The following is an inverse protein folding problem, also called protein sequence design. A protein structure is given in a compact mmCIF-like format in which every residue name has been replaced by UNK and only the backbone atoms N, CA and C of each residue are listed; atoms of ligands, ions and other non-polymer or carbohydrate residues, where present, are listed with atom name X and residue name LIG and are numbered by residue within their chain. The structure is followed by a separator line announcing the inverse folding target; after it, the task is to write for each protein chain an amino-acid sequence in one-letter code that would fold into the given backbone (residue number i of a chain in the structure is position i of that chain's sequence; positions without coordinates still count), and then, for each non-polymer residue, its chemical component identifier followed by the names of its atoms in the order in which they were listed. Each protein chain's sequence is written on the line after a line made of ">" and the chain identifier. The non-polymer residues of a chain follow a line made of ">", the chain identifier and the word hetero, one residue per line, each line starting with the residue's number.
data_IF_364895924755
#
_entry.id   IF_364895924755
#
_cell.length_a   1.000
_cell.length_b   1.000
_cell.length_c   1.000
_cell.angle_alpha   90.00
_cell.angle_beta   90.00
_cell.angle_gamma   90.00
#
_symmetry.space_group_name_H-M   'P 1'
#
loop_
_entity.id
_entity.type
_entity.pdbx_description
1 polymer ?
#
# COMPACT_ATOMS: atom_id res chain seq x y z
N UNK A 1 71.14 15.26 6.78
CA UNK A 1 70.72 14.27 5.70
C UNK A 1 69.15 14.26 5.94
N UNK A 2 68.18 14.19 5.06
CA UNK A 2 67.10 13.75 5.28
C UNK A 2 66.70 12.51 4.87
N UNK A 3 66.09 11.51 4.94
CA UNK A 3 65.25 10.75 4.54
C UNK A 3 63.87 10.79 4.04
N UNK A 4 63.47 11.18 3.00
CA UNK A 4 62.12 11.52 2.47
C UNK A 4 61.52 10.32 2.42
N UNK A 5 60.72 10.00 3.61
CA UNK A 5 59.78 8.67 3.17
C UNK A 5 58.47 9.04 2.53
N UNK A 6 58.15 8.75 1.17
CA UNK A 6 56.92 9.32 0.90
C UNK A 6 56.05 8.04 0.84
N UNK A 7 55.39 8.55 1.95
CA UNK A 7 54.06 7.31 2.00
C UNK A 7 53.08 7.66 1.19
N UNK A 8 52.81 6.76 0.17
CA UNK A 8 51.97 6.38 -0.88
C UNK A 8 51.03 5.94 0.12
N UNK A 9 49.98 6.92 -0.02
CA UNK A 9 48.55 6.28 0.43
C UNK A 9 47.86 5.85 -0.58
N UNK A 10 47.49 4.63 -0.67
CA UNK A 10 46.55 3.90 -1.30
C UNK A 10 45.27 4.20 -0.92
N UNK A 11 44.39 5.25 -1.51
CA UNK A 11 43.27 5.22 -1.51
C UNK A 11 42.47 4.42 -2.13
N UNK A 12 41.90 3.08 -1.21
CA UNK A 12 40.92 2.16 -1.50
C UNK A 12 39.68 3.09 -1.95
N UNK A 13 39.38 3.68 -2.75
CA UNK A 13 37.86 3.36 -3.11
C UNK A 13 37.00 2.28 -3.16
N UNK A 14 36.49 2.64 -2.10
CA UNK A 14 35.89 1.63 -1.79
C UNK A 14 34.27 2.13 -2.75
N UNK A 15 34.41 2.01 -3.82
CA UNK A 15 32.77 1.59 -4.79
C UNK A 15 32.15 1.26 -4.08
N UNK A 16 30.88 1.81 -3.26
CA UNK A 16 29.66 1.43 -2.62
C UNK A 16 28.55 1.02 -4.05
N UNK A 17 28.94 0.02 -4.97
CA UNK A 17 28.19 -0.12 -5.57
C UNK A 17 26.03 -0.67 -5.00
N UNK A 18 26.08 1.02 -5.28
CA UNK A 18 24.73 0.89 -4.49
C UNK A 18 23.99 -0.28 -5.53
N UNK A 19 23.62 -1.30 -4.91
CA UNK A 19 22.37 -2.13 -5.96
C UNK A 19 21.31 -1.43 -6.02
N UNK A 20 21.31 -1.04 -7.17
CA UNK A 20 19.43 -0.25 -7.58
C UNK A 20 18.26 -1.53 -7.37
N UNK A 21 18.01 -1.23 -6.13
CA UNK A 21 16.75 -2.05 -6.31
C UNK A 21 15.76 -1.73 -6.92
N UNK A 22 15.59 -2.71 -8.11
CA UNK A 22 14.43 -2.36 -8.83
C UNK A 22 13.15 -1.93 -8.11
N UNK A 23 12.65 -0.61 -8.38
CA UNK A 23 11.35 -0.33 -7.70
C UNK A 23 10.15 -1.48 -7.39
N UNK A 24 9.91 -1.66 -6.11
CA UNK A 24 8.71 -2.65 -6.47
C UNK A 24 7.47 -1.93 -6.99
N UNK A 25 7.14 -2.59 -7.91
CA UNK A 25 5.72 -2.31 -8.25
C UNK A 25 4.80 -1.73 -7.58
N UNK A 26 4.42 -1.04 -7.81
CA UNK A 26 3.40 0.24 -7.25
C UNK A 26 1.57 0.16 -7.91
N UNK A 27 1.31 -0.55 -7.37
CA UNK A 27 -0.38 -0.78 -8.06
C UNK A 27 -1.09 0.72 -7.48
N UNK A 28 -1.94 0.70 -8.46
CA UNK A 28 -3.06 2.08 -7.88
C UNK A 28 -4.14 1.54 -8.47
N UNK A 29 -5.34 2.60 -7.91
CA UNK A 29 -6.75 2.07 -8.36
C UNK A 29 -7.55 2.60 -7.29
N UNK A 30 -8.84 2.61 -7.36
CA UNK A 30 -9.84 2.88 -6.48
C UNK A 30 -10.48 2.45 -5.82
N UNK A 31 -11.35 3.32 -4.69
CA UNK A 31 -12.15 2.52 -3.62
C UNK A 31 -13.10 2.76 -3.30
N UNK A 32 -14.49 1.94 -2.59
CA UNK A 32 -15.30 2.75 -2.16
C UNK A 32 -15.34 2.15 -1.08
N UNK A 33 -16.21 2.85 -0.02
CA UNK A 33 -16.75 2.21 1.04
C UNK A 33 -17.75 2.96 1.66
N UNK A 34 -18.54 2.11 2.59
CA UNK A 34 -19.72 2.09 3.26
C UNK A 34 -19.43 2.44 4.70
N UNK A 35 -20.25 3.57 5.47
CA UNK A 35 -20.14 3.73 7.14
C UNK A 35 -21.73 4.03 7.35
N UNK A 36 -22.37 3.11 8.27
CA UNK A 36 -23.52 2.65 8.67
C UNK A 36 -24.87 2.53 7.14
N UNK A 37 -25.73 3.10 7.63
CA UNK A 37 -26.90 2.92 6.49
C UNK A 37 -26.65 3.74 4.95
N UNK A 38 -26.12 5.16 5.22
CA UNK A 38 -26.23 5.94 4.20
C UNK A 38 -24.94 6.49 3.65
N UNK A 39 -23.63 6.27 4.30
CA UNK A 39 -22.73 7.45 3.80
C UNK A 39 -21.62 6.38 2.72
N UNK A 40 -21.39 6.62 1.96
CA UNK A 40 -20.63 6.53 1.22
C UNK A 40 -19.11 7.32 0.92
N UNK A 41 -18.15 6.57 1.04
CA UNK A 41 -17.08 7.20 0.51
C UNK A 41 -16.45 6.50 -0.94
N UNK A 42 -15.60 7.11 -0.95
CA UNK A 42 -14.84 6.80 -2.40
C UNK A 42 -13.51 7.67 -2.25
N UNK A 43 -12.44 7.23 -3.00
CA UNK A 43 -10.94 7.66 -2.95
C UNK A 43 -9.80 6.41 -3.97
N UNK A 44 -8.70 7.01 -3.94
CA UNK A 44 -7.66 6.29 -4.01
C UNK A 44 -6.52 5.75 -3.49
N UNK A 45 -6.57 4.57 -4.00
CA UNK A 45 -5.00 3.76 -3.01
C UNK A 45 -4.06 3.59 -4.24
N UNK A 46 -3.02 3.17 -2.94
CA UNK A 46 -1.76 2.53 -4.25
C UNK A 46 -1.28 1.20 -2.92
N UNK A 47 -0.71 0.92 -3.34
CA UNK A 47 0.45 -0.84 -2.54
C UNK A 47 2.00 -0.81 -3.63
N UNK A 48 2.47 -0.66 -2.41
CA UNK A 48 3.63 -1.30 -2.53
C UNK A 48 4.15 -3.23 -2.14
N UNK A 49 4.23 -3.93 -2.92
CA UNK A 49 4.28 -5.59 -2.68
C UNK A 49 5.95 -5.53 -2.43
N UNK A 50 6.62 -6.51 -1.26
CA UNK A 50 7.44 -6.70 -1.58
C UNK A 50 8.06 -8.04 -2.31
N UNK A 51 9.24 -8.25 -3.02
CA UNK A 51 9.46 -9.18 -3.74
C UNK A 51 9.95 -10.44 -2.72
N UNK A 52 10.30 -10.33 -1.35
CA UNK A 52 10.74 -10.87 -0.42
C UNK A 52 9.58 -11.38 0.77
N UNK A 53 8.53 -10.75 0.39
CA UNK A 53 7.57 -11.25 1.39
C UNK A 53 5.90 -10.72 0.65
N UNK A 54 5.69 -12.00 -0.22
CA UNK A 54 4.27 -11.71 -1.04
C UNK A 54 3.29 -11.93 -0.91
N UNK A 55 3.16 -12.24 0.79
CA UNK A 55 1.75 -12.13 1.64
C UNK A 55 1.70 -10.68 2.52
N UNK A 56 2.99 -10.01 2.51
CA UNK A 56 2.59 -8.68 2.70
C UNK A 56 2.52 -7.56 1.75
N UNK A 57 1.67 -6.40 2.36
CA UNK A 57 1.63 -5.07 1.31
C UNK A 57 1.39 -4.01 2.44
N UNK A 58 2.20 -2.70 1.96
CA UNK A 58 2.03 -1.39 2.28
C UNK A 58 1.36 -0.59 1.24
N UNK A 59 0.96 0.88 1.68
CA UNK A 59 0.17 1.24 0.91
C UNK A 59 -0.32 2.76 1.33
N UNK A 60 -0.88 3.86 0.44
CA UNK A 60 -1.57 4.71 0.61
C UNK A 60 -3.00 4.81 0.15
N UNK A 61 -3.81 5.50 0.58
CA UNK A 61 -5.19 6.10 0.38
C UNK A 61 -5.61 7.22 0.94
N UNK A 62 -6.48 7.68 -0.61
CA UNK A 62 -6.87 9.24 0.03
C UNK A 62 -8.60 9.34 -0.10
N UNK A 63 -9.24 10.40 0.83
CA UNK A 63 -10.77 10.47 0.85
C UNK A 63 -11.13 11.18 -0.45
N UNK A 64 -11.78 11.26 -1.18
CA UNK A 64 -11.95 12.08 -2.02
C UNK A 64 -13.39 12.66 -1.88
N UNK A 65 -13.64 14.09 -1.98
CA UNK A 65 -14.86 14.91 -1.82
C UNK A 65 -15.68 14.47 -3.36
N UNK A 66 -16.59 15.43 -3.28
CA UNK A 66 -17.88 15.37 -4.76
C UNK A 66 -17.27 15.74 -5.88
N UNK A 67 -16.01 16.98 -5.60
CA UNK A 67 -15.23 18.04 -6.44
C UNK A 67 -14.22 17.06 -6.79
N UNK A 68 -14.07 15.86 -6.16
CA UNK A 68 -12.78 15.38 -6.56
C UNK A 68 -11.59 15.61 -6.03
N UNK A 69 -11.64 16.45 -4.75
CA UNK A 69 -10.46 16.96 -4.46
C UNK A 69 -10.29 15.85 -2.96
N UNK A 70 -8.56 15.91 -2.75
CA UNK A 70 -8.21 15.20 -0.99
C UNK A 70 -8.77 15.99 -0.46
N UNK A 71 -9.66 14.90 0.58
CA UNK A 71 -10.03 15.87 1.93
C UNK A 71 -9.50 14.70 3.22
N UNK A 72 -9.08 13.48 3.01
CA UNK A 72 -8.37 12.98 3.89
C UNK A 72 -7.43 12.05 3.28
N UNK A 73 -6.00 11.38 3.45
CA UNK A 73 -5.08 10.71 3.61
C UNK A 73 -5.06 9.98 4.63
N UNK A 74 -4.16 8.56 4.05
CA UNK A 74 -3.89 7.78 5.20
C UNK A 74 -2.92 6.25 4.51
N UNK A 75 -2.76 5.58 5.58
CA UNK A 75 -1.53 4.02 5.45
C UNK A 75 -2.55 3.17 5.23
N UNK A 76 -2.33 2.11 4.76
CA UNK A 76 -2.66 1.24 5.46
C UNK A 76 -1.81 0.08 5.03
N UNK A 77 -1.58 -1.32 5.97
CA UNK A 77 -1.03 -2.35 5.69
C UNK A 77 -1.98 -3.47 5.33
N UNK A 78 -1.12 -4.98 4.99
CA UNK A 78 -2.07 -5.81 4.79
C UNK A 78 -1.40 -7.06 4.79
N UNK A 79 -1.59 -8.18 5.50
CA UNK A 79 -0.98 -9.69 5.77
C UNK A 79 -1.92 -10.78 5.37
N UNK A 80 -1.10 -11.47 4.58
CA UNK A 80 -2.18 -13.09 4.75
C UNK A 80 -1.70 -13.90 6.27
N UNK A 81 -3.15 -14.49 6.80
CA UNK A 81 -2.73 -14.94 8.13
C UNK A 81 -3.55 -16.48 7.82
N UNK A 82 -3.14 -17.26 7.58
CA UNK A 82 -3.72 -18.56 7.11
C UNK A 82 -4.15 -18.22 5.46
N UNK A 83 -5.77 -18.14 5.62
CA UNK A 83 -6.60 -18.02 4.14
C UNK A 83 -7.28 -16.58 4.14
N UNK A 84 -6.95 -15.81 5.57
CA UNK A 84 -7.10 -14.55 5.25
C UNK A 84 -6.52 -13.47 5.26
N UNK A 85 -7.15 -12.34 4.68
CA UNK A 85 -6.09 -11.22 4.38
C UNK A 85 -6.78 -10.08 5.19
N UNK A 86 -6.01 -9.42 5.91
CA UNK A 86 -6.46 -8.62 7.22
C UNK A 86 -5.22 -7.79 7.02
N UNK A 87 -5.34 -6.57 7.76
CA UNK A 87 -4.43 -5.49 8.08
C UNK A 87 -5.05 -4.52 8.66
N UNK A 88 -4.09 -3.00 9.39
CA UNK A 88 -4.65 -1.80 9.37
C UNK A 88 -4.81 -0.55 8.61
N UNK A 89 -5.64 0.57 9.04
CA UNK A 89 -5.36 1.67 7.94
C UNK A 89 -5.12 2.68 8.97
N UNK A 90 -4.23 3.86 8.51
CA UNK A 90 -4.64 4.77 9.49
C UNK A 90 -5.07 6.23 8.94
N UNK A 91 -5.34 7.43 9.52
CA UNK A 91 -5.86 8.27 8.64
C UNK A 91 -5.48 9.42 9.68
N UNK A 92 -5.01 10.97 9.02
CA UNK A 92 -4.40 11.82 8.99
C UNK A 92 -5.40 13.10 8.34
N UNK A 93 -6.40 13.27 9.68
CA UNK A 93 -7.25 14.74 8.87
C UNK A 93 -5.88 15.85 9.22
N UNK A 94 -6.51 16.78 8.46
CA UNK A 94 -5.81 18.01 8.41
C UNK A 94 -6.01 18.73 9.63
N UNK A 95 -6.68 18.14 10.76
CA UNK A 95 -7.06 18.76 11.85
C UNK A 95 -7.72 17.64 13.20
N UNK A 96 -7.20 17.74 13.96
CA UNK A 96 -7.80 16.65 14.48
C UNK A 96 -6.58 15.24 14.94
N UNK A 97 -7.24 14.54 15.56
CA UNK A 97 -6.81 12.77 16.05
C UNK A 97 -6.47 12.28 14.62
N UNK A 98 -5.16 11.60 14.74
CA UNK A 98 -5.22 10.49 14.09
C UNK A 98 -6.36 9.64 13.96
N UNK A 99 -7.16 8.84 12.95
CA UNK A 99 -7.81 7.70 13.11
C UNK A 99 -7.28 6.30 12.54
N UNK A 100 -7.49 5.41 13.45
CA UNK A 100 -7.20 4.30 12.66
C UNK A 100 -8.38 3.08 13.00
N UNK A 101 -8.03 1.73 12.02
CA UNK A 101 -8.96 0.84 12.46
C UNK A 101 -8.11 -0.28 11.69
N UNK A 102 -8.80 -1.49 11.47
CA UNK A 102 -8.75 -2.96 10.92
C UNK A 102 -9.32 -3.18 9.99
N UNK A 103 -9.22 -4.16 8.63
CA UNK A 103 -9.74 -4.51 7.69
C UNK A 103 -9.97 -5.69 7.33
N UNK A 104 -10.25 -6.31 6.76
CA UNK A 104 -10.88 -7.58 6.35
C UNK A 104 -10.96 -8.13 5.08
N UNK A 105 -10.42 -8.58 4.11
CA UNK A 105 -11.13 -9.32 2.59
C UNK A 105 -11.89 -10.17 3.03
N UNK A 106 -12.68 -10.49 1.86
CA UNK A 106 -14.01 -11.55 1.85
C UNK A 106 -13.43 -12.61 1.38
N UNK A 107 -12.82 -13.70 1.86
CA UNK A 107 -12.20 -14.94 1.33
C UNK A 107 -12.73 -15.38 0.05
N UNK A 108 -14.11 -15.59 0.33
CA UNK A 108 -14.99 -15.67 -1.16
C UNK A 108 -14.70 -15.21 -2.37
N UNK A 109 -13.88 -14.17 -2.43
CA UNK A 109 -13.54 -13.15 -3.71
C UNK A 109 -12.18 -13.85 -4.10
N UNK A 110 -11.43 -14.45 -3.50
CA UNK A 110 -10.06 -15.29 -3.14
C UNK A 110 -9.45 -16.41 -3.64
N UNK A 111 -9.04 -16.46 -4.89
CA UNK A 111 -8.60 -17.98 -5.37
C UNK A 111 -6.64 -17.41 -5.14
N UNK A 112 -6.33 -16.38 -5.24
CA UNK A 112 -4.80 -16.02 -5.27
C UNK A 112 -4.57 -16.52 -4.04
N UNK A 113 -3.32 -17.15 -4.34
CA UNK A 113 -2.73 -17.82 -2.89
C UNK A 113 -1.87 -16.95 -2.46
N UNK A 114 -1.63 -15.75 -2.94
CA UNK A 114 -0.92 -14.82 -2.43
C UNK A 114 -1.43 -13.04 -2.18
N UNK A 115 -1.05 -12.05 -1.68
CA UNK A 115 -1.35 -10.95 -1.22
C UNK A 115 -0.87 -10.10 -2.60
N UNK A 116 0.17 -10.12 -3.34
CA UNK A 116 0.19 -9.31 -4.75
C UNK A 116 -0.20 -10.11 -5.97
N UNK A 117 -0.74 -11.27 -5.61
CA UNK A 117 -1.67 -12.01 -6.73
C UNK A 117 -2.97 -11.18 -6.32
N UNK A 118 -3.19 -11.38 -5.62
CA UNK A 118 -4.87 -10.31 -5.23
C UNK A 118 -5.06 -8.83 -5.50
N UNK A 119 -3.93 -8.49 -5.17
CA UNK A 119 -3.56 -6.54 -5.42
C UNK A 119 -3.51 -6.30 -7.28
N UNK A 120 -2.91 -7.68 -7.80
CA UNK A 120 -2.96 -7.40 -9.77
C UNK A 120 -4.15 -8.02 -9.88
N UNK A 121 -4.72 -9.25 -9.12
CA UNK A 121 -6.41 -9.16 -9.70
C UNK A 121 -7.41 -7.63 -9.46
N UNK A 122 -6.86 -7.35 -8.70
CA UNK A 122 -8.30 -5.86 -8.71
C UNK A 122 -8.13 -4.74 -10.54
N UNK A 123 -6.96 -5.24 -11.26
CA UNK A 123 -7.51 -4.86 -12.31
C UNK A 123 -7.80 -5.07 -12.75
N UNK A 124 -8.54 -6.62 -12.60
CA UNK A 124 -9.70 -7.00 -13.77
C UNK A 124 -10.80 -7.20 -12.87
N UNK A 125 -11.32 -7.86 -11.79
CA UNK A 125 -11.98 -7.54 -11.02
C UNK A 125 -12.14 -6.97 -9.44
N UNK A 126 -13.41 -6.72 -9.01
CA UNK A 126 -13.63 -5.82 -7.90
C UNK A 126 -13.27 -6.92 -6.78
N UNK A 127 -12.54 -6.50 -5.59
CA UNK A 127 -12.36 -7.32 -4.28
C UNK A 127 -12.93 -6.26 -3.36
N UNK A 128 -13.61 -7.37 -2.53
CA UNK A 128 -14.52 -5.98 -1.20
C UNK A 128 -14.03 -6.73 0.40
N UNK A 129 -14.07 -6.07 0.96
CA UNK A 129 -14.27 -6.78 2.38
C UNK A 129 -15.08 -5.90 3.38
N UNK A 130 -14.63 -6.01 4.53
CA UNK A 130 -15.37 -4.81 5.58
C UNK A 130 -14.17 -3.95 6.43
N UNK A 131 -14.29 -2.89 7.14
CA UNK A 131 -13.32 -2.51 7.56
C UNK A 131 -14.10 -1.87 9.31
N UNK A 132 -13.12 -1.84 9.98
CA UNK A 132 -13.90 -1.15 11.50
C UNK A 132 -13.17 -0.25 11.74
N UNK A 133 -13.04 0.69 12.84
CA UNK A 133 -13.01 1.51 13.58
C UNK A 133 -13.87 2.25 14.96
N UNK A 134 -13.15 1.81 16.13
CA UNK A 134 -14.18 1.19 17.21
C UNK A 134 -15.22 1.44 17.05
N UNK A 135 -16.67 1.88 17.19
CA UNK A 135 -17.94 1.68 17.02
C UNK A 135 -18.17 1.80 15.85
N UNK A 136 -17.56 2.27 14.67
CA UNK A 136 -17.83 2.65 13.31
C UNK A 136 -17.36 1.45 12.39
N UNK A 137 -18.01 0.61 11.57
CA UNK A 137 -18.00 -0.01 10.62
C UNK A 137 -18.52 -0.06 9.45
N UNK A 138 -18.05 -0.90 8.56
CA UNK A 138 -18.94 -0.84 6.90
C UNK A 138 -17.98 -1.68 5.82
N UNK A 139 -18.19 -1.71 5.00
CA UNK A 139 -17.89 -2.39 3.75
C UNK A 139 -17.16 -1.52 3.12
N UNK A 140 -15.73 -2.36 2.12
CA UNK A 140 -14.97 -1.72 1.13
C UNK A 140 -15.29 -2.48 -0.18
N UNK A 141 -14.92 -1.85 -1.17
CA UNK A 141 -14.67 -2.26 -2.64
C UNK A 141 -13.57 -1.61 -2.65
N UNK A 142 -12.23 -2.76 -3.62
CA UNK A 142 -11.36 -2.18 -4.18
C UNK A 142 -11.22 -2.47 -5.94
N UNK A 143 -10.92 -1.34 -6.94
CA UNK A 143 -10.57 -1.49 -8.28
C UNK A 143 -9.30 -1.61 -8.33
N UNK A 144 -8.07 -1.83 -9.39
CA UNK A 144 -7.04 -1.29 -9.72
C UNK A 144 -7.27 -1.00 -11.00
N UNK A 145 -6.22 0.28 -11.50
CA UNK A 145 -6.35 0.86 -13.01
C UNK A 145 -5.17 -0.35 -13.51
N UNK A 146 -6.09 -0.83 -14.79
CA UNK A 146 -5.08 -1.46 -15.55
C UNK A 146 -3.78 -0.81 -16.12
N UNK A 147 -2.77 -1.44 -15.76
CA UNK A 147 -1.34 -0.81 -15.81
C UNK A 147 -1.42 -0.29 -17.56
N UNK A 148 -1.15 0.17 -17.49
CA UNK A 148 -0.67 1.11 -19.12
C UNK A 148 0.40 0.79 -19.34
N UNK A 149 0.61 -0.42 -20.51
CA UNK A 149 2.06 -1.09 -20.67
C UNK A 149 2.44 0.11 -21.39
N UNK A 150 3.80 0.63 -20.88
CA UNK A 150 4.74 0.82 -21.70
C UNK A 150 4.45 0.80 -23.25
N UNK A 151 4.38 1.24 -24.30
CA UNK A 151 4.49 1.32 -25.71
C UNK A 151 5.95 1.58 -25.96
#
# INVERSE_FOLDING_TARGET
>A
MGMKVSSLIFGLILGSCALAQEPSPVLVGSWTATAGSNQIFRGTWSAQTSLHNPNAAVGSWTLLNEAGEVILQGTWSAQKTGRRWQGTWTARPMKGQSLSGTWTADAANFTAESLAEMLKSTATKEVSGSWRSGRHQGNWWLKGSPQQGHR
#
